data_IF_059180922019
#
_entry.id   IF_059180922019
#
_cell.length_a   1.000
_cell.length_b   1.000
_cell.length_c   1.000
_cell.angle_alpha   90.00
_cell.angle_beta   90.00
_cell.angle_gamma   90.00
#
_symmetry.space_group_name_H-M   'P 1'
#
loop_
_entity.id
_entity.type
_entity.pdbx_description
1 polymer ?
#
# COMPACT_ATOMS: atom_id res chain seq x y z
N UNK A 1 43.29 -56.43 -0.40
CA UNK A 1 44.14 -55.98 0.48
C UNK A 1 43.54 -54.66 1.08
N UNK A 2 43.00 -54.82 2.34
CA UNK A 2 44.03 -54.75 3.15
C UNK A 2 44.55 -53.20 3.81
N UNK A 3 44.07 -52.12 5.13
CA UNK A 3 43.72 -52.06 6.29
C UNK A 3 43.31 -50.67 6.38
N UNK A 4 41.98 -50.32 6.82
CA UNK A 4 41.50 -50.24 8.18
C UNK A 4 43.02 -48.94 8.82
N UNK A 5 41.99 -48.03 9.96
CA UNK A 5 42.29 -47.32 11.16
C UNK A 5 42.60 -45.71 10.82
N UNK A 6 42.07 -44.86 11.16
CA UNK A 6 41.03 -44.77 12.66
C UNK A 6 40.60 -43.68 12.82
N UNK A 7 39.54 -43.24 13.16
CA UNK A 7 38.61 -43.34 14.34
C UNK A 7 38.53 -41.75 15.04
N UNK A 8 37.72 -40.98 14.94
CA UNK A 8 37.22 -40.22 16.23
C UNK A 8 35.91 -39.92 16.26
N UNK A 9 35.27 -41.14 16.99
CA UNK A 9 33.83 -41.36 17.28
C UNK A 9 33.23 -40.24 18.37
N UNK A 10 32.49 -39.27 18.18
CA UNK A 10 32.11 -38.45 19.05
C UNK A 10 30.68 -38.05 18.43
N UNK A 11 29.81 -39.18 18.60
CA UNK A 11 28.22 -39.08 18.62
C UNK A 11 27.95 -38.16 19.77
N UNK A 12 27.57 -37.30 19.76
CA UNK A 12 26.80 -36.62 20.81
C UNK A 12 25.09 -36.30 19.79
N UNK A 13 24.96 -37.40 20.36
CA UNK A 13 23.10 -37.79 20.40
C UNK A 13 22.75 -36.84 20.90
N UNK A 14 22.07 -35.46 21.00
CA UNK A 14 21.02 -34.64 21.51
C UNK A 14 19.74 -34.86 20.73
N UNK A 15 18.82 -35.74 21.13
CA UNK A 15 17.39 -35.39 20.65
C UNK A 15 16.64 -34.99 21.96
N UNK A 16 15.75 -33.05 21.34
CA UNK A 16 14.97 -33.01 21.71
C UNK A 16 14.37 -32.12 20.78
N UNK A 17 12.88 -31.82 20.65
CA UNK A 17 12.76 -32.27 19.42
C UNK A 17 11.96 -31.11 19.15
N UNK A 18 11.18 -31.09 17.62
CA UNK A 18 10.50 -29.77 16.81
C UNK A 18 11.13 -28.69 16.74
N UNK A 19 11.58 -28.86 15.46
CA UNK A 19 12.52 -27.58 14.48
C UNK A 19 12.35 -27.70 13.12
N UNK A 20 11.71 -28.68 12.40
CA UNK A 20 10.75 -29.26 11.29
C UNK A 20 9.50 -28.29 10.82
N UNK A 21 8.90 -27.61 11.91
CA UNK A 21 7.81 -26.84 11.50
C UNK A 21 8.08 -25.43 11.28
N UNK A 22 9.24 -24.41 11.86
CA UNK A 22 9.02 -23.04 11.63
C UNK A 22 9.79 -22.48 10.29
N UNK A 23 9.82 -23.23 9.37
CA UNK A 23 10.04 -22.76 8.02
C UNK A 23 9.46 -22.99 7.62
N UNK A 24 8.06 -23.84 7.53
CA UNK A 24 7.09 -24.16 6.56
C UNK A 24 6.28 -23.32 6.88
N UNK A 25 6.05 -22.68 8.45
CA UNK A 25 4.92 -21.65 8.46
C UNK A 25 5.45 -20.45 7.83
N UNK A 26 6.56 -20.09 8.00
CA UNK A 26 7.16 -18.59 7.60
C UNK A 26 6.81 -18.34 6.06
N UNK A 27 6.90 -19.36 5.43
CA UNK A 27 6.83 -19.47 3.80
C UNK A 27 5.49 -19.42 3.49
N UNK A 28 4.74 -19.89 4.11
CA UNK A 28 3.05 -20.13 3.59
C UNK A 28 2.59 -18.53 4.59
N UNK A 29 3.10 -17.65 5.51
CA UNK A 29 2.65 -16.63 5.79
C UNK A 29 3.16 -15.48 4.92
N UNK A 30 4.11 -15.59 4.26
CA UNK A 30 4.66 -14.69 3.61
C UNK A 30 4.02 -14.81 1.94
N UNK A 31 2.94 -16.45 1.95
CA UNK A 31 2.49 -16.20 0.60
C UNK A 31 0.89 -15.89 0.66
N UNK A 32 0.44 -16.18 2.44
CA UNK A 32 -0.78 -15.03 2.18
C UNK A 32 -0.80 -13.64 2.28
N UNK A 33 0.16 -12.81 3.31
CA UNK A 33 0.01 -11.99 3.13
C UNK A 33 0.12 -11.23 2.03
N UNK A 34 1.03 -11.58 0.85
CA UNK A 34 1.25 -10.88 -0.62
C UNK A 34 0.25 -11.70 -1.12
N UNK A 35 -0.72 -12.25 -1.01
CA UNK A 35 -2.28 -12.58 -2.28
C UNK A 35 -3.04 -11.89 -1.30
N UNK A 36 -3.36 -11.51 -0.03
CA UNK A 36 -4.42 -10.34 0.57
C UNK A 36 -3.62 -9.29 0.01
N UNK A 37 -2.78 -8.51 -0.30
CA UNK A 37 -2.27 -7.28 -0.53
C UNK A 37 -2.49 -7.27 -1.91
N UNK A 38 -2.03 -8.47 -2.92
CA UNK A 38 -2.46 -8.13 -4.27
C UNK A 38 -4.20 -7.72 -4.79
N UNK A 39 -4.85 -9.07 -3.61
CA UNK A 39 -6.23 -8.97 -4.06
C UNK A 39 -6.91 -7.06 -3.40
N UNK A 40 -6.13 -6.92 -2.57
CA UNK A 40 -6.79 -5.41 -2.10
C UNK A 40 -6.26 -4.17 -2.95
N UNK A 41 -5.10 -4.60 -3.58
CA UNK A 41 -4.93 -3.80 -4.86
C UNK A 41 -5.70 -3.75 -5.89
N UNK A 42 -6.31 -4.97 -6.50
CA UNK A 42 -7.27 -5.35 -7.44
C UNK A 42 -8.82 -4.36 -6.71
N UNK A 43 -8.90 -4.96 -5.80
CA UNK A 43 -10.14 -4.62 -5.29
C UNK A 43 -9.88 -2.72 -5.55
N UNK A 44 -8.83 -1.90 -5.01
CA UNK A 44 -8.47 -0.51 -5.16
C UNK A 44 -8.69 0.04 -6.33
N UNK A 45 -8.13 -0.67 -7.67
CA UNK A 45 -8.28 -0.54 -8.90
C UNK A 45 -9.63 -0.65 -9.74
N UNK A 46 -10.24 -1.27 -9.08
CA UNK A 46 -11.42 -1.85 -9.49
C UNK A 46 -12.67 -0.07 -8.94
N UNK A 47 -12.61 -0.16 -7.56
CA UNK A 47 -13.21 1.09 -7.03
C UNK A 47 -12.55 2.34 -7.76
N UNK A 48 -11.69 2.50 -8.07
CA UNK A 48 -10.52 3.77 -8.61
C UNK A 48 -11.39 4.09 -9.85
N UNK A 49 -11.80 3.05 -10.89
CA UNK A 49 -12.19 3.12 -11.88
C UNK A 49 -13.85 3.43 -12.16
N UNK A 50 -14.55 2.35 -11.12
CA UNK A 50 -16.02 2.65 -11.29
C UNK A 50 -16.27 4.04 -10.56
N UNK A 51 -15.73 4.11 -9.88
CA UNK A 51 -16.09 5.75 -9.07
C UNK A 51 -14.98 6.90 -10.09
N UNK A 52 -14.92 6.70 -11.56
CA UNK A 52 -14.47 7.85 -12.48
C UNK A 52 -13.55 8.88 -11.67
N UNK A 53 -12.50 8.18 -10.69
CA UNK A 53 -11.40 8.95 -10.61
C UNK A 53 -10.15 9.32 -11.41
N UNK A 54 -9.88 8.37 -12.53
CA UNK A 54 -9.02 7.98 -13.54
C UNK A 54 -9.62 9.43 -14.84
N UNK A 55 -10.76 10.00 -14.47
CA UNK A 55 -11.25 11.20 -15.39
C UNK A 55 -10.40 12.26 -15.13
N UNK A 56 -10.08 12.22 -13.77
CA UNK A 56 -9.38 13.46 -13.66
C UNK A 56 -7.61 12.87 -12.80
N UNK A 57 -7.26 12.09 -12.67
CA UNK A 57 -6.54 11.66 -12.26
C UNK A 57 -5.51 10.57 -13.11
N UNK A 58 -4.20 10.71 -13.19
CA UNK A 58 -2.84 9.63 -13.99
C UNK A 58 -2.65 8.61 -12.96
N UNK A 59 -2.78 7.67 -13.14
CA UNK A 59 -2.66 6.43 -12.01
C UNK A 59 -2.48 4.70 -13.32
N UNK A 60 -1.11 4.88 -13.21
CA UNK A 60 -0.25 3.94 -14.48
C UNK A 60 -0.61 2.50 -14.03
N UNK A 61 -0.88 1.87 -12.62
CA UNK A 61 -1.43 1.08 -12.19
C UNK A 61 -2.88 0.51 -12.16
N UNK A 62 -3.63 1.14 -12.80
CA UNK A 62 -5.28 1.56 -13.03
C UNK A 62 -5.12 1.65 -14.05
N UNK A 63 -4.84 1.82 -15.33
CA UNK A 63 -4.44 2.30 -16.42
C UNK A 63 -4.88 3.57 -17.23
N UNK A 64 -5.37 4.45 -16.55
CA UNK A 64 -5.55 6.06 -16.27
C UNK A 64 -5.05 7.19 -16.44
N UNK A 65 -5.43 8.27 -17.29
CA UNK A 65 -4.57 9.49 -17.75
C UNK A 65 -5.50 10.56 -17.89
N UNK A 66 -6.08 10.91 -16.96
CA UNK A 66 -6.94 12.08 -16.20
C UNK A 66 -5.71 12.92 -15.60
N UNK A 67 -5.87 14.55 -16.52
CA UNK A 67 -4.72 15.33 -16.11
C UNK A 67 -5.60 16.88 -15.36
N UNK A 68 -6.67 16.90 -14.70
CA UNK A 68 -7.51 17.60 -14.10
C UNK A 68 -7.17 17.88 -12.75
N UNK A 69 -6.81 16.74 -12.16
CA UNK A 69 -6.51 17.18 -11.21
C UNK A 69 -4.66 15.98 -10.94
N UNK A 70 -3.85 16.28 -10.05
CA UNK A 70 -2.62 15.57 -9.37
C UNK A 70 -2.29 14.05 -10.15
N UNK A 71 -1.35 13.97 -10.29
CA UNK A 71 -1.07 12.80 -10.64
C UNK A 71 -0.93 11.92 -9.48
N UNK A 72 -1.47 10.83 -9.17
CA UNK A 72 -1.13 9.41 -8.44
C UNK A 72 -0.12 8.26 -8.65
N UNK A 73 0.63 8.44 -9.51
CA UNK A 73 1.60 7.51 -9.51
C UNK A 73 2.25 7.61 -8.56
N UNK A 74 2.61 8.92 -7.88
CA UNK A 74 3.44 8.92 -6.52
C UNK A 74 2.76 9.28 -5.31
N UNK A 75 1.48 9.22 -5.32
CA UNK A 75 0.33 9.95 -3.91
C UNK A 75 0.87 9.30 -2.78
N UNK A 76 1.32 8.02 -2.37
CA UNK A 76 1.63 7.85 -1.30
C UNK A 76 3.34 8.55 -0.61
N UNK A 77 3.59 8.39 -1.41
CA UNK A 77 5.13 9.54 -0.78
C UNK A 77 4.82 10.85 -0.95
N UNK A 78 4.45 11.78 -1.66
CA UNK A 78 3.79 13.03 -1.74
C UNK A 78 2.22 12.93 -0.23
N UNK A 79 1.87 12.23 0.15
CA UNK A 79 1.14 12.47 1.08
C UNK A 79 1.99 12.26 2.45
N UNK A 80 2.94 11.91 2.23
CA UNK A 80 4.45 11.47 3.88
C UNK A 80 4.86 13.16 3.88
N UNK A 81 5.05 13.90 2.44
CA UNK A 81 4.95 15.04 2.49
C UNK A 81 4.25 16.30 2.64
N UNK A 82 3.22 16.06 2.76
CA UNK A 82 1.78 17.04 2.67
C UNK A 82 1.71 17.31 4.08
N UNK A 83 1.45 15.98 4.56
CA UNK A 83 1.19 15.96 6.18
C UNK A 83 2.38 16.93 6.97
N UNK A 84 3.36 17.26 6.35
CA UNK A 84 4.46 18.27 7.01
C UNK A 84 4.76 19.33 7.08
N UNK A 85 3.42 20.02 6.05
CA UNK A 85 3.50 21.38 5.22
C UNK A 85 3.42 21.90 6.63
N UNK A 86 3.59 23.39 6.76
CA UNK A 86 3.01 24.42 7.21
C UNK A 86 1.89 25.10 6.66
N UNK A 87 1.10 24.84 5.44
CA UNK A 87 -0.34 24.76 4.80
C UNK A 87 -1.17 23.79 5.14
N UNK A 88 -0.56 22.65 5.27
CA UNK A 88 -1.58 21.71 5.61
C UNK A 88 -2.63 21.81 7.03
N UNK A 89 -3.95 21.79 6.85
CA UNK A 89 -4.42 22.35 7.90
C UNK A 89 -5.58 20.96 8.79
N UNK A 90 -5.12 19.99 7.96
CA UNK A 90 -5.59 18.77 8.50
C UNK A 90 -4.93 17.92 9.68
N UNK A 91 -5.74 16.75 9.81
CA UNK A 91 -5.41 16.38 11.49
C UNK A 91 -4.80 15.04 10.84
N UNK A 92 -4.25 14.38 9.82
CA UNK A 92 -3.65 13.35 9.33
C UNK A 92 -2.27 13.50 9.95
N UNK A 93 -1.99 11.99 10.39
CA UNK A 93 -0.81 11.94 11.11
C UNK A 93 0.11 10.60 10.15
N UNK A 94 -0.56 10.43 9.40
CA UNK A 94 0.16 9.43 8.27
C UNK A 94 -0.25 9.48 6.80
N UNK A 95 0.60 8.75 5.96
CA UNK A 95 0.13 8.77 4.51
C UNK A 95 -1.46 8.13 4.33
N UNK A 96 -2.03 7.34 4.97
CA UNK A 96 -3.16 6.58 4.88
C UNK A 96 -4.22 7.70 5.52
N UNK A 97 -4.00 8.19 6.68
CA UNK A 97 -4.81 8.98 7.14
C UNK A 97 -5.27 10.39 6.19
N UNK A 98 -3.99 10.56 5.52
CA UNK A 98 -3.95 11.76 4.61
C UNK A 98 -4.54 11.91 3.24
N UNK A 99 -3.97 10.30 2.46
CA UNK A 99 -5.10 9.86 1.71
C UNK A 99 -6.24 9.79 1.50
N UNK A 100 -6.88 9.41 2.67
CA UNK A 100 -8.52 9.13 3.16
C UNK A 100 -9.40 10.66 3.59
N UNK A 101 -8.32 11.20 3.87
CA UNK A 101 -8.95 12.75 4.54
C UNK A 101 -9.13 13.60 3.37
N UNK A 102 -8.26 13.47 2.23
CA UNK A 102 -8.45 14.10 1.33
C UNK A 102 -9.54 13.22 0.26
N UNK A 103 -9.87 12.16 0.55
CA UNK A 103 -11.09 11.54 -0.26
C UNK A 103 -12.41 11.97 0.21
N UNK A 104 -12.35 12.05 1.39
CA UNK A 104 -13.63 12.35 2.17
C UNK A 104 -13.91 13.51 2.32
N UNK A 105 -13.01 14.60 2.97
CA UNK A 105 -13.03 16.04 2.75
C UNK A 105 -11.67 17.04 1.92
N UNK A 106 -11.89 17.37 0.54
CA UNK A 106 -10.82 17.48 -0.32
C UNK A 106 -10.62 19.13 0.03
N UNK A 107 -11.43 19.52 0.75
CA UNK A 107 -11.05 20.82 0.83
C UNK A 107 -10.47 21.43 1.95
N UNK A 108 -10.23 20.31 2.88
CA UNK A 108 -8.96 20.97 4.28
C UNK A 108 -7.67 21.00 3.36
N UNK A 109 -7.54 20.53 2.54
CA UNK A 109 -5.81 20.37 1.79
C UNK A 109 -5.64 20.62 0.49
N UNK A 110 -6.06 21.51 -0.64
CA UNK A 110 -5.42 21.78 -1.93
C UNK A 110 -4.07 20.86 -2.00
N UNK A 111 -3.53 19.94 -2.54
CA UNK A 111 -2.29 19.70 -3.40
C UNK A 111 -1.88 21.09 -4.12
N UNK A 112 -0.58 21.42 -3.73
CA UNK A 112 0.55 22.37 -4.33
C UNK A 112 0.60 22.29 -5.97
N UNK A 113 -0.25 23.94 -6.45
CA UNK A 113 -0.69 23.93 -7.79
C UNK A 113 -2.12 24.16 -8.39
N UNK A 114 -3.12 23.32 -6.87
CA UNK A 114 -3.97 23.18 -7.50
C UNK A 114 -5.63 23.79 -7.10
N UNK A 115 -5.09 24.99 -5.90
CA UNK A 115 -5.58 25.64 -5.33
C UNK A 115 -6.67 26.27 -6.00
N UNK A 116 -6.55 26.93 -7.16
CA UNK A 116 -6.80 27.84 -8.14
C UNK A 116 -7.65 26.85 -9.05
N UNK A 117 -7.92 25.84 -9.50
CA UNK A 117 -8.58 25.40 -10.40
C UNK A 117 -10.03 25.53 -10.41
N UNK A 118 -10.51 25.35 -11.18
CA UNK A 118 -11.66 25.19 -11.81
C UNK A 118 -12.76 23.70 -11.20
N UNK A 119 -11.42 22.81 -11.27
CA UNK A 119 -12.45 21.39 -11.05
C UNK A 119 -11.64 20.77 -9.76
N UNK A 120 -12.36 21.17 -8.48
CA UNK A 120 -12.16 20.45 -7.47
C UNK A 120 -12.57 19.51 -6.95
N UNK A 121 -11.77 18.27 -6.54
CA UNK A 121 -12.05 17.23 -6.05
C UNK A 121 -13.66 16.85 -5.91
N UNK A 122 -14.53 16.66 -6.10
CA UNK A 122 -15.20 16.03 -4.85
C UNK A 122 -15.29 15.16 -3.58
N UNK A 123 -15.99 14.82 -3.04
CA UNK A 123 -15.94 14.13 -1.73
C UNK A 123 -16.77 13.21 -2.03
N UNK A 124 -15.91 11.94 -1.87
CA UNK A 124 -16.42 10.26 -2.28
C UNK A 124 -16.79 10.08 -0.93
N UNK A 125 -17.72 10.80 0.07
CA UNK A 125 -18.30 10.31 1.20
C UNK A 125 -19.52 9.24 0.88
N UNK A 126 -19.86 9.18 -0.27
CA UNK A 126 -20.91 7.78 -0.55
C UNK A 126 -20.67 6.60 -0.77
N UNK A 127 -19.17 6.64 -0.52
CA UNK A 127 -18.41 4.94 -0.71
C UNK A 127 -18.30 4.40 0.58
N UNK A 128 -18.54 3.04 0.52
CA UNK A 128 -18.76 2.19 1.96
C UNK A 128 -17.23 2.35 2.36
N UNK A 129 -17.00 2.04 3.57
CA UNK A 129 -15.96 2.48 4.30
C UNK A 129 -14.72 1.13 3.36
N UNK A 130 -14.91 0.43 3.46
CA UNK A 130 -14.32 -1.12 2.82
C UNK A 130 -13.57 0.01 1.10
N UNK A 131 -14.63 0.21 0.58
CA UNK A 131 -14.04 1.17 -0.40
C UNK A 131 -13.09 2.31 -0.24
N UNK A 132 -13.01 2.42 0.57
CA UNK A 132 -12.43 3.77 0.51
C UNK A 132 -10.52 3.16 1.40
N UNK A 133 -11.15 2.03 1.81
CA UNK A 133 -9.65 1.55 2.88
C UNK A 133 -8.95 0.67 1.40
N UNK A 134 -10.04 0.10 0.40
CA UNK A 134 -9.26 -0.20 -0.82
C UNK A 134 -8.58 0.87 -1.93
N UNK A 135 -8.95 2.03 -1.77
CA UNK A 135 -8.43 3.36 -2.31
C UNK A 135 -7.57 3.58 -1.63
N UNK A 136 -7.69 3.90 0.07
CA UNK A 136 -6.74 4.22 0.91
C UNK A 136 -5.53 3.39 0.70
N UNK A 137 -5.23 2.00 0.71
CA UNK A 137 -4.25 0.97 0.51
C UNK A 137 -3.96 0.86 -0.92
N UNK A 138 -4.62 1.19 -2.33
CA UNK A 138 -4.03 1.84 -3.59
C UNK A 138 -3.03 2.47 -3.88
N UNK A 139 -3.94 3.72 -3.47
CA UNK A 139 -2.91 5.37 -3.57
C UNK A 139 -1.70 5.28 -2.38
N UNK A 140 -1.51 4.62 -1.38
CA UNK A 140 -0.33 4.50 -0.29
C UNK A 140 0.59 3.57 -0.78
N UNK A 141 0.22 2.73 -1.44
CA UNK A 141 1.71 1.90 -2.31
C UNK A 141 2.10 2.60 -3.31
N UNK A 142 1.88 4.16 -3.88
CA UNK A 142 2.27 4.53 -4.66
C UNK A 142 3.35 5.26 -4.18
N UNK A 143 4.34 5.48 -4.96
CA UNK A 143 5.68 6.32 -5.31
C UNK A 143 6.73 5.41 -4.20
N UNK A 144 6.71 4.16 -3.78
CA UNK A 144 7.40 3.44 -3.24
C UNK A 144 7.93 2.06 -4.20
N UNK A 145 9.25 2.17 -4.34
CA UNK A 145 9.92 0.79 -5.63
C UNK A 145 10.16 -0.36 -4.27
#
# INVERSE_FOLDING_TARGET
MRRLSKLFLLIVIIASASACDVIGDMFEITDLETHDEKERIEQGIMVYRSNYCGLCHTLQLANTAGTFGPSHNEAGVLAEQYINLASYTGTASSAQEYIRESILDPTIFYTPGYEATNHHMPAFTNLSDDEIEALVFLLTKQGRD
#
